data_IF_643775478870
#
_entry.id   IF_643775478870
#
_cell.length_a   1.000
_cell.length_b   1.000
_cell.length_c   1.000
_cell.angle_alpha   90.00
_cell.angle_beta   90.00
_cell.angle_gamma   90.00
#
_symmetry.space_group_name_H-M   'P 1'
#
loop_
_entity.id
_entity.type
_entity.pdbx_description
1 polymer ?
#
# COMPACT_ATOMS: atom_id res chain seq x y z
N UNK A 1 15.33 -16.28 4.42
CA UNK A 1 13.91 -16.54 3.59
C UNK A 1 12.66 -15.23 3.47
N UNK A 2 12.74 -14.44 2.68
CA UNK A 2 11.91 -13.59 2.29
C UNK A 2 10.17 -14.36 2.01
N UNK A 3 9.27 -13.92 3.01
CA UNK A 3 7.72 -14.21 2.63
C UNK A 3 7.04 -13.19 2.17
N UNK A 4 6.46 -12.68 1.39
CA UNK A 4 5.59 -11.81 0.68
C UNK A 4 3.85 -12.01 0.56
N UNK A 5 3.66 -11.41 1.96
CA UNK A 5 2.36 -11.04 2.30
C UNK A 5 1.63 -9.51 1.65
N UNK A 6 0.00 -9.82 1.08
CA UNK A 6 -0.69 -8.59 1.22
C UNK A 6 -1.30 -8.74 1.73
N UNK A 7 -1.90 -7.32 2.00
CA UNK A 7 -3.67 -7.94 3.00
C UNK A 7 -4.31 -6.76 1.69
N UNK A 8 -5.31 -7.32 1.88
CA UNK A 8 -6.70 -6.48 1.30
C UNK A 8 -7.86 -7.08 2.64
N UNK A 9 -8.71 -5.35 2.10
CA UNK A 9 -9.66 -5.56 2.92
C UNK A 9 -10.12 -4.03 3.05
N UNK A 10 -11.26 -3.59 3.68
CA UNK A 10 -11.87 -2.70 3.72
C UNK A 10 -11.40 -1.35 4.90
N UNK A 11 -11.32 -0.32 5.03
CA UNK A 11 -11.26 0.36 6.35
C UNK A 11 -11.96 0.01 7.75
N UNK A 12 -11.18 -0.26 8.27
CA UNK A 12 -11.81 -0.90 10.06
C UNK A 12 -12.24 -2.32 9.64
N UNK A 13 -11.61 -3.26 9.06
CA UNK A 13 -11.97 -4.52 8.77
C UNK A 13 -10.61 -5.60 9.59
N UNK A 14 -9.85 -4.77 10.31
CA UNK A 14 -9.03 -6.02 11.17
C UNK A 14 -7.80 -6.15 10.78
N UNK A 15 -7.19 -5.24 9.24
CA UNK A 15 -6.07 -4.89 8.72
C UNK A 15 -4.77 -4.88 9.77
N UNK A 16 -4.92 -4.28 10.29
CA UNK A 16 -3.61 -3.89 11.74
C UNK A 16 -3.62 -5.20 12.13
N UNK A 17 -4.87 -5.59 12.82
CA UNK A 17 -4.73 -7.06 13.82
C UNK A 17 -4.03 -8.17 13.02
N UNK A 18 -4.15 -8.28 12.10
CA UNK A 18 -3.82 -9.38 10.92
C UNK A 18 -1.90 -8.97 11.12
N UNK A 19 -1.75 -7.84 10.91
CA UNK A 19 -0.24 -7.41 10.97
C UNK A 19 0.32 -7.79 12.28
N UNK A 20 -0.05 -7.23 12.79
CA UNK A 20 0.12 -7.42 14.54
C UNK A 20 0.42 -8.87 14.64
N UNK A 21 -0.50 -9.31 14.32
CA UNK A 21 -0.68 -11.14 14.65
C UNK A 21 0.57 -12.04 13.67
N UNK A 22 1.04 -11.10 12.57
CA UNK A 22 1.83 -11.94 11.47
C UNK A 22 3.92 -11.73 12.29
N UNK A 23 3.30 -10.39 12.93
CA UNK A 23 4.86 -9.80 13.11
C UNK A 23 4.88 -9.98 14.57
N UNK A 24 4.03 -11.06 15.36
CA UNK A 24 4.78 -11.40 16.55
C UNK A 24 5.30 -13.03 16.14
N UNK A 25 4.89 -13.09 15.01
CA UNK A 25 5.61 -14.74 14.57
C UNK A 25 6.71 -14.76 13.88
N UNK A 26 7.28 -13.40 13.12
CA UNK A 26 8.54 -13.24 12.47
C UNK A 26 9.01 -12.01 12.65
N UNK A 27 9.74 -11.51 12.03
CA UNK A 27 10.42 -10.17 11.71
C UNK A 27 9.72 -9.98 10.92
N UNK A 28 8.82 -8.81 10.60
CA UNK A 28 7.98 -8.42 9.69
C UNK A 28 7.95 -6.83 9.48
N UNK A 29 7.97 -5.98 7.94
CA UNK A 29 8.45 -4.81 8.01
C UNK A 29 7.18 -4.66 6.65
N UNK A 30 6.42 -3.63 7.35
CA UNK A 30 5.32 -2.79 6.31
C UNK A 30 5.77 -2.20 5.12
N UNK A 31 4.80 -2.17 4.21
CA UNK A 31 4.89 -1.47 3.29
C UNK A 31 3.54 -1.57 2.59
N UNK A 32 3.37 0.03 1.64
CA UNK A 32 2.11 0.65 1.40
C UNK A 32 2.07 1.20 -0.33
N UNK A 33 1.09 0.66 -0.70
CA UNK A 33 1.27 1.42 -2.23
C UNK A 33 1.07 3.11 -1.88
N UNK A 34 0.03 3.30 -0.63
CA UNK A 34 -0.39 4.36 -0.23
C UNK A 34 1.00 5.33 -0.13
N UNK A 35 1.33 4.56 0.30
CA UNK A 35 3.00 5.45 0.79
C UNK A 35 3.89 5.73 -0.25
N UNK A 36 3.93 5.23 -1.14
CA UNK A 36 4.90 5.26 -2.53
C UNK A 36 4.13 6.45 -3.32
N UNK A 37 2.61 7.08 -3.38
CA UNK A 37 1.29 8.20 -4.04
C UNK A 37 1.78 9.21 -2.59
N UNK A 38 2.18 8.77 -1.60
CA UNK A 38 2.49 9.91 -0.58
C UNK A 38 3.91 10.76 -0.93
N UNK A 39 5.15 9.94 -0.94
CA UNK A 39 6.22 10.45 -1.52
C UNK A 39 5.85 11.01 -2.22
N UNK A 40 5.88 10.58 -3.68
CA UNK A 40 5.53 11.50 -4.75
C UNK A 40 5.13 12.75 -4.45
N UNK A 41 4.10 13.02 -4.14
CA UNK A 41 3.20 14.11 -3.84
C UNK A 41 3.78 15.06 -2.50
N UNK A 42 4.79 14.43 -2.10
CA UNK A 42 5.14 14.83 -0.87
C UNK A 42 6.03 16.78 -0.77
N UNK A 43 6.92 16.38 -1.74
CA UNK A 43 7.36 18.02 -2.13
C UNK A 43 6.37 18.79 -2.91
N UNK A 44 5.13 18.65 -3.08
CA UNK A 44 4.09 19.30 -3.85
C UNK A 44 3.44 19.75 -2.69
N UNK A 45 2.88 18.61 -1.86
CA UNK A 45 2.60 19.17 -0.42
C UNK A 45 3.46 20.01 0.28
N UNK A 46 4.26 19.88 0.50
CA UNK A 46 5.32 21.06 0.81
C UNK A 46 4.74 22.30 0.84
N UNK A 47 5.31 22.32 -0.30
CA UNK A 47 5.38 23.63 -1.25
C UNK A 47 4.35 24.50 -1.41
N UNK A 48 3.20 23.49 -1.70
CA UNK A 48 1.71 24.58 -1.78
C UNK A 48 0.77 24.53 -0.93
N UNK A 49 1.24 23.55 0.84
CA UNK A 49 -0.06 23.44 1.32
C UNK A 49 0.48 23.72 2.41
N UNK A 50 1.99 23.57 2.95
CA UNK A 50 2.69 23.80 4.11
C UNK A 50 2.57 21.89 4.64
N UNK A 51 1.90 20.95 4.47
CA UNK A 51 1.80 20.19 4.61
C UNK A 51 3.00 19.27 4.61
N UNK A 52 2.92 17.75 5.16
CA UNK A 52 4.10 16.55 5.17
C UNK A 52 3.02 15.64 4.78
N UNK A 53 2.60 14.92 3.63
CA UNK A 53 2.11 13.89 3.54
C UNK A 53 2.32 12.73 4.06
N UNK A 54 3.39 12.97 4.41
CA UNK A 54 3.93 11.76 5.02
C UNK A 54 3.99 11.33 6.73
N UNK A 55 4.02 12.53 6.92
CA UNK A 55 3.95 12.32 8.71
C UNK A 55 3.04 13.89 9.07
N UNK A 56 1.97 13.76 8.63
CA UNK A 56 0.80 14.52 8.91
C UNK A 56 -0.45 14.61 9.62
N UNK A 57 -0.89 15.30 10.62
CA UNK A 57 -2.15 14.83 11.41
C UNK A 57 -3.59 14.42 10.23
N UNK A 58 -4.92 13.96 11.25
CA UNK A 58 -5.76 14.06 10.63
C UNK A 58 -6.28 14.64 9.59
N UNK A 59 -6.38 16.56 10.40
CA UNK A 59 -7.24 16.97 9.56
C UNK A 59 -5.96 17.72 8.39
N UNK A 60 -4.82 18.07 8.57
CA UNK A 60 -4.02 18.06 7.35
C UNK A 60 -4.10 16.77 6.56
N UNK A 61 -4.44 16.05 6.63
CA UNK A 61 -4.25 14.50 5.18
C UNK A 61 -6.04 14.67 4.80
N UNK A 62 -7.15 14.95 5.34
CA UNK A 62 -8.32 15.27 4.91
C UNK A 62 -8.25 16.93 4.25
N UNK A 63 -7.19 17.71 4.23
CA UNK A 63 -6.88 18.64 3.50
C UNK A 63 -6.13 18.02 2.20
N UNK A 64 -5.41 17.19 2.11
CA UNK A 64 -4.79 16.71 0.64
C UNK A 64 -5.38 15.45 0.35
N UNK A 65 -6.50 14.85 0.73
CA UNK A 65 -7.08 13.79 0.36
C UNK A 65 -7.35 14.13 -1.05
N UNK A 66 -8.30 14.76 -1.30
CA UNK A 66 -8.42 15.15 -3.02
C UNK A 66 -7.33 14.95 -3.73
N UNK A 67 -6.29 15.74 -3.44
CA UNK A 67 -4.96 15.52 -4.27
C UNK A 67 -4.69 13.93 -4.40
N UNK A 68 -4.63 13.69 -3.29
CA UNK A 68 -3.90 11.91 -3.54
C UNK A 68 -5.10 11.12 -4.07
N UNK A 69 -6.34 11.31 -3.83
CA UNK A 69 -7.13 10.39 -4.80
C UNK A 69 -7.34 10.94 -6.05
N UNK A 70 -6.82 12.10 -6.45
CA UNK A 70 -6.86 12.41 -7.98
C UNK A 70 -6.01 11.97 -8.73
N UNK A 71 -4.64 12.18 -7.96
CA UNK A 71 -3.32 11.53 -8.63
C UNK A 71 -3.29 10.07 -8.43
N UNK A 72 -3.10 9.82 -7.45
CA UNK A 72 -3.48 8.29 -7.38
C UNK A 72 -4.38 7.77 -8.43
N UNK A 73 -5.61 8.29 -9.01
CA UNK A 73 -6.65 7.81 -9.46
C UNK A 73 -5.77 7.49 -11.30
N UNK A 74 -5.74 9.03 -11.37
CA UNK A 74 -4.99 9.42 -13.06
C UNK A 74 -3.56 8.37 -12.94
N UNK A 75 -2.97 8.45 -12.42
CA UNK A 75 -1.75 7.17 -12.67
C UNK A 75 -2.28 5.77 -12.55
N UNK A 76 -2.93 5.73 -11.92
CA UNK A 76 -3.76 3.96 -12.04
C UNK A 76 -4.13 3.61 -13.74
N UNK A 77 -5.30 4.76 -13.80
CA UNK A 77 -5.58 4.67 -14.98
C UNK A 77 -4.75 4.92 -16.05
N UNK A 78 -3.81 6.28 -15.98
CA UNK A 78 -2.92 6.14 -17.54
C UNK A 78 -1.72 4.38 -17.76
N UNK A 79 -1.79 3.69 -16.12
CA UNK A 79 -0.70 2.86 -16.15
C UNK A 79 -1.73 1.83 -16.56
N UNK A 80 -2.77 1.34 -16.48
CA UNK A 80 -3.61 -0.01 -16.15
C UNK A 80 -3.45 -0.61 -14.85
N UNK A 81 -3.23 0.56 -14.17
CA UNK A 81 -3.03 -0.47 -12.69
C UNK A 81 -1.33 -0.38 -11.81
N UNK A 82 -0.44 -0.15 -13.24
CA UNK A 82 0.80 -1.22 -13.07
C UNK A 82 1.91 0.04 -12.36
N UNK A 83 1.59 2.05 -12.14
CA UNK A 83 2.49 2.72 -12.05
C UNK A 83 3.02 2.73 -10.42
N UNK A 84 2.05 2.47 -9.55
CA UNK A 84 2.62 2.20 -8.07
C UNK A 84 3.06 1.17 -7.86
N UNK A 85 2.32 -0.29 -8.40
CA UNK A 85 3.26 -1.39 -8.30
C UNK A 85 4.78 -1.30 -8.71
N UNK A 86 4.81 -0.84 -9.99
CA UNK A 86 6.31 -0.34 -10.33
C UNK A 86 7.08 0.11 -9.06
N UNK A 87 6.74 0.92 -8.55
CA UNK A 87 7.33 1.96 -7.69
C UNK A 87 7.25 0.75 -6.11
N UNK A 88 6.13 0.60 -5.64
CA UNK A 88 6.39 -0.31 -4.82
C UNK A 88 7.30 -1.65 -4.56
N UNK A 89 7.31 -2.32 -5.72
CA UNK A 89 7.94 -3.46 -6.29
C UNK A 89 10.06 -2.94 -6.42
N UNK A 90 10.03 -2.17 -6.81
CA UNK A 90 11.87 -1.20 -6.63
C UNK A 90 12.19 -1.46 -5.54
N UNK A 91 11.22 -0.99 -4.72
CA UNK A 91 11.37 -1.03 -2.98
C UNK A 91 11.75 -1.89 -2.71
N UNK A 92 10.97 -3.19 -2.81
CA UNK A 92 11.17 -4.49 -2.10
C UNK A 92 11.68 -4.95 -2.75
N UNK A 93 12.54 -4.74 -4.18
CA UNK A 93 13.47 -5.67 -4.35
C UNK A 93 14.57 -4.82 -3.90
N UNK A 94 14.89 -3.91 -3.76
CA UNK A 94 16.31 -3.37 -3.25
C UNK A 94 15.93 -3.52 -1.73
N UNK A 95 15.08 -3.43 -0.89
CA UNK A 95 15.08 -3.37 0.89
C UNK A 95 15.50 -4.93 0.80
N UNK A 96 16.67 -4.91 1.79
CA UNK A 96 16.85 -6.23 1.63
C UNK A 96 17.21 -6.98 3.13
N UNK A 97 15.55 -6.16 4.09
CA UNK A 97 15.05 -6.90 4.88
C UNK A 97 14.64 -8.18 4.83
N UNK A 98 15.11 -8.97 6.04
CA UNK A 98 14.88 -10.66 5.75
C UNK A 98 13.56 -10.84 7.01
N UNK A 99 12.83 -11.14 6.66
CA UNK A 99 11.07 -11.96 7.35
C UNK A 99 10.24 -11.63 6.47
N UNK A 100 9.25 -11.19 7.08
CA UNK A 100 7.61 -11.14 6.05
C UNK A 100 7.99 -9.84 6.09
N UNK A 101 7.54 -9.15 4.14
CA UNK A 101 7.08 -8.08 3.80
C UNK A 101 5.82 -8.00 3.01
N UNK A 102 5.07 -7.24 4.35
CA UNK A 102 3.90 -7.40 4.07
C UNK A 102 2.95 -5.84 4.00
N UNK A 103 2.85 -6.31 2.72
CA UNK A 103 1.77 -5.26 2.32
C UNK A 103 0.50 -4.52 2.35
N UNK A 104 0.34 -3.74 2.95
CA UNK A 104 -0.93 -4.09 3.99
C UNK A 104 -2.13 -3.17 2.65
N UNK A 105 -2.03 -2.39 2.04
CA UNK A 105 -2.76 -2.29 1.17
C UNK A 105 -3.01 -2.99 0.07
N UNK A 106 -3.33 -4.00 0.01
CA UNK A 106 -3.81 -4.45 -1.69
C UNK A 106 -5.20 -4.61 -1.80
N UNK A 107 -5.25 -3.85 -3.09
CA UNK A 107 -7.15 -3.48 -2.87
C UNK A 107 -7.07 -3.40 -4.44
N UNK A 108 -6.87 -3.72 -5.63
CA UNK A 108 -7.54 -3.36 -7.20
C UNK A 108 -7.11 -4.90 -8.11
N UNK A 109 -8.16 -5.28 -8.22
CA UNK A 109 -8.19 -6.44 -9.63
C UNK A 109 -8.81 -6.07 -10.57
N UNK A 110 -8.92 -4.90 -11.27
CA UNK A 110 -9.64 -4.55 -11.93
C UNK A 110 -9.02 -4.47 -13.21
N UNK A 111 -7.35 -4.39 -13.28
CA UNK A 111 -6.91 -4.78 -14.82
C UNK A 111 -6.69 -6.14 -14.56
N UNK A 112 -6.00 -6.37 -16.22
CA UNK A 112 -5.30 -8.26 -16.35
C UNK A 112 -4.48 -8.28 -15.06
N UNK A 113 -3.66 -7.43 -14.95
CA UNK A 113 -2.01 -7.04 -14.04
C UNK A 113 -2.10 -6.69 -12.89
N UNK A 114 -2.79 -5.98 -12.54
CA UNK A 114 -3.31 -5.59 -10.93
C UNK A 114 -2.66 -5.50 -10.31
N UNK A 115 -2.88 -5.50 -8.81
CA UNK A 115 -2.58 -5.51 -7.65
C UNK A 115 -2.69 -6.69 -7.37
N UNK A 116 -3.44 -7.66 -7.20
CA UNK A 116 -3.83 -9.22 -6.72
C UNK A 116 -3.11 -9.88 -7.54
N UNK A 117 -3.19 -9.38 -9.15
CA UNK A 117 -2.68 -10.74 -10.01
C UNK A 117 -0.93 -10.09 -9.81
N UNK A 118 -0.51 -9.29 -9.28
CA UNK A 118 1.26 -8.95 -9.43
C UNK A 118 1.78 -9.90 -8.03
N UNK A 119 0.66 -9.36 -6.73
CA UNK A 119 1.14 -10.17 -5.91
C UNK A 119 1.14 -11.68 -5.49
N UNK A 120 0.18 -12.00 -6.67
CA UNK A 120 0.19 -13.53 -6.62
C UNK A 120 0.86 -14.26 -7.52
N UNK A 121 0.78 -13.51 -8.74
CA UNK A 121 1.95 -14.39 -9.61
C UNK A 121 3.55 -13.86 -10.24
N UNK A 122 3.39 -12.58 -9.78
CA UNK A 122 5.06 -11.83 -10.21
C UNK A 122 6.12 -12.32 -8.85
N UNK A 123 5.27 -11.99 -7.64
CA UNK A 123 6.00 -11.98 -5.84
C UNK A 123 5.74 -13.03 -5.70
N UNK A 124 4.88 -14.19 -5.72
CA UNK A 124 4.16 -15.48 -5.29
C UNK A 124 4.26 -15.14 -3.82
N UNK A 125 3.28 -14.42 -3.57
CA UNK A 125 3.09 -14.03 -2.72
C UNK A 125 1.70 -14.54 -2.07
N UNK A 126 1.39 -14.32 -0.60
CA UNK A 126 0.69 -14.53 0.13
C UNK A 126 -0.85 -13.64 0.34
N UNK A 127 -2.16 -13.56 -0.52
CA UNK A 127 -3.15 -12.78 -0.20
C UNK A 127 -3.51 -13.10 0.97
N UNK A 128 -3.78 -12.32 2.01
CA UNK A 128 -5.03 -12.47 3.24
C UNK A 128 -6.38 -11.69 2.98
N UNK A 129 -7.14 -11.88 2.42
CA UNK A 129 -8.22 -10.66 2.70
C UNK A 129 -8.98 -10.75 3.89
N UNK A 130 -9.36 -9.39 4.12
CA UNK A 130 -9.91 -9.18 6.06
C UNK A 130 -11.30 -8.92 5.58
N UNK A 131 -12.03 -9.40 6.24
CA UNK A 131 -13.75 -8.99 6.31
C UNK A 131 -14.38 -8.98 7.84
N UNK A 132 -14.81 -7.62 7.68
CA UNK A 132 -15.65 -8.09 9.24
C UNK A 132 -16.98 -8.38 9.21
N UNK A 133 -16.75 -9.49 10.04
CA UNK A 133 -18.83 -10.16 10.37
C UNK A 133 -19.37 -9.38 10.90
N UNK A 134 -19.98 -9.36 10.43
CA UNK A 134 -21.72 -8.87 10.78
C UNK A 134 -22.75 -9.32 10.65
N UNK A 135 -23.58 -9.64 12.08
CA UNK A 135 -24.68 -10.74 11.88
C UNK A 135 -25.71 -9.63 11.24
#
# INVERSE_FOLDING_TARGET
MNTIIGISGVAGAGKDTIFNLLSGRAPSKRYSLADELKREVNKWCRMHYGIDSQACTREEKETIRPLLVFHGGLKRQASEGRYWIEKLKDRLIKDKFNGFKIITDIRYDEYENDEVSWLKNELNGILIHVSQYTD
#
